data_IF_773338020490
#
_entry.id   IF_773338020490
#
_cell.length_a   1.000
_cell.length_b   1.000
_cell.length_c   1.000
_cell.angle_alpha   90.00
_cell.angle_beta   90.00
_cell.angle_gamma   90.00
#
_symmetry.space_group_name_H-M   'P 1'
#
loop_
_entity.id
_entity.type
_entity.pdbx_description
1 polymer ?
#
# COMPACT_ATOMS: atom_id res chain seq x y z
N UNK A 1 -27.70 50.58 -50.98
CA UNK A 1 -26.17 50.27 -50.90
C UNK A 1 -26.60 50.03 -49.43
N UNK A 2 -26.07 49.04 -48.72
CA UNK A 2 -25.39 47.93 -49.39
C UNK A 2 -24.06 47.53 -48.46
N UNK A 3 -23.92 47.06 -47.10
CA UNK A 3 -22.53 46.31 -46.98
C UNK A 3 -23.03 45.24 -45.70
N UNK A 4 -23.04 43.88 -45.88
CA UNK A 4 -23.06 43.21 -45.44
C UNK A 4 -21.82 42.43 -45.33
N UNK A 5 -21.37 42.32 -44.02
CA UNK A 5 -19.74 42.13 -43.87
C UNK A 5 -20.05 40.36 -42.84
N UNK A 6 -19.93 39.71 -43.78
CA UNK A 6 -19.29 38.36 -43.64
C UNK A 6 -18.56 38.26 -42.70
N UNK A 7 -19.24 37.57 -41.19
CA UNK A 7 -18.63 36.76 -40.40
C UNK A 7 -18.35 35.50 -40.85
N UNK A 8 -16.84 35.28 -41.15
CA UNK A 8 -16.42 33.96 -42.18
C UNK A 8 -16.36 33.06 -40.11
N UNK A 9 -17.36 31.89 -40.71
CA UNK A 9 -17.09 31.04 -39.32
C UNK A 9 -16.02 30.72 -39.62
N UNK A 10 -14.72 30.18 -38.51
CA UNK A 10 -13.77 29.77 -38.67
C UNK A 10 -14.26 28.00 -38.47
N UNK A 11 -13.78 27.04 -39.32
CA UNK A 11 -13.99 25.62 -39.01
C UNK A 11 -12.84 25.21 -38.41
N UNK A 12 -13.66 24.26 -37.26
CA UNK A 12 -13.14 24.06 -35.72
C UNK A 12 -12.25 22.81 -36.69
N UNK A 13 -11.02 23.26 -36.88
CA UNK A 13 -10.07 22.21 -37.00
C UNK A 13 -9.12 21.53 -35.69
N UNK A 14 -9.75 19.96 -35.08
CA UNK A 14 -8.47 19.67 -34.17
C UNK A 14 -8.75 19.79 -32.71
N UNK A 15 -9.78 19.84 -31.98
CA UNK A 15 -9.83 19.36 -30.59
C UNK A 15 -9.61 17.85 -29.89
N UNK A 16 -8.65 16.85 -31.00
CA UNK A 16 -8.38 16.19 -30.57
C UNK A 16 -7.49 16.03 -29.32
N UNK A 17 -6.82 16.61 -29.10
CA UNK A 17 -5.97 16.54 -27.71
C UNK A 17 -6.16 16.86 -26.65
N UNK A 18 -7.70 17.17 -26.00
CA UNK A 18 -7.87 17.18 -24.82
C UNK A 18 -8.77 16.13 -24.39
N UNK A 19 -9.00 15.04 -25.37
CA UNK A 19 -9.90 14.27 -24.90
C UNK A 19 -8.61 13.21 -24.58
N UNK A 20 -7.51 12.71 -24.96
CA UNK A 20 -6.24 11.83 -25.11
C UNK A 20 -6.18 12.37 -23.41
N UNK A 21 -5.41 13.60 -23.28
CA UNK A 21 -5.14 14.12 -21.86
C UNK A 21 -5.93 13.99 -20.22
N UNK A 22 -7.33 14.52 -20.80
CA UNK A 22 -8.65 14.00 -19.72
C UNK A 22 -8.52 12.73 -19.36
N UNK A 23 -8.22 12.09 -20.55
CA UNK A 23 -8.12 10.49 -20.43
C UNK A 23 -7.42 9.97 -19.53
N UNK A 24 -5.63 10.44 -19.63
CA UNK A 24 -4.78 10.04 -18.92
C UNK A 24 -4.99 10.10 -17.60
N UNK A 25 -5.46 11.49 -17.39
CA UNK A 25 -5.51 11.93 -16.16
C UNK A 25 -6.37 10.84 -15.28
N UNK A 26 -7.41 10.73 -15.94
CA UNK A 26 -8.63 9.96 -15.23
C UNK A 26 -8.21 8.60 -15.25
N UNK A 27 -7.42 7.79 -15.96
CA UNK A 27 -6.36 6.41 -15.48
C UNK A 27 -5.89 6.80 -14.19
N UNK A 28 -5.04 7.81 -13.97
CA UNK A 28 -4.20 8.23 -12.89
C UNK A 28 -4.57 8.26 -11.82
N UNK A 29 -5.82 8.95 -11.76
CA UNK A 29 -7.15 9.02 -10.83
C UNK A 29 -7.79 8.05 -10.28
N UNK A 30 -7.76 6.90 -10.99
CA UNK A 30 -8.39 5.57 -11.11
C UNK A 30 -7.52 4.44 -10.35
N UNK A 31 -6.38 4.59 -10.92
CA UNK A 31 -5.00 3.86 -10.33
C UNK A 31 -5.19 4.20 -9.43
N UNK A 32 -4.69 5.80 -8.82
CA UNK A 32 -4.59 5.47 -7.63
C UNK A 32 -5.87 5.93 -6.72
N UNK A 33 -7.05 5.59 -6.96
CA UNK A 33 -8.09 5.31 -5.88
C UNK A 33 -7.90 3.79 -5.74
N UNK A 34 -7.86 2.60 -6.77
CA UNK A 34 -7.41 1.49 -6.83
C UNK A 34 -6.22 0.72 -6.18
N UNK A 35 -5.05 1.62 -5.87
CA UNK A 35 -4.43 1.97 -4.62
C UNK A 35 -4.59 1.95 -3.31
N UNK A 36 -4.98 2.43 -3.08
CA UNK A 36 -5.74 3.35 -1.86
C UNK A 36 -6.85 1.84 -1.41
N UNK A 37 -7.60 2.11 -2.25
CA UNK A 37 -8.66 0.80 -1.62
C UNK A 37 -7.91 -0.47 -1.47
N UNK A 38 -7.44 -0.64 -2.40
CA UNK A 38 -5.91 -2.01 -2.16
C UNK A 38 -5.38 -2.03 -0.11
N UNK A 39 -4.38 -1.11 -0.30
CA UNK A 39 -4.27 -0.72 1.12
C UNK A 39 -5.25 -0.60 1.99
N UNK A 40 -6.44 0.31 2.17
CA UNK A 40 -7.40 0.20 3.32
C UNK A 40 -8.44 -0.79 3.20
N UNK A 41 -7.88 -1.92 2.74
CA UNK A 41 -8.33 -3.43 2.68
C UNK A 41 -7.95 -4.24 3.53
N UNK A 42 -6.11 -4.41 3.47
CA UNK A 42 -5.12 -4.86 4.04
C UNK A 42 -5.02 -4.09 5.26
N UNK A 43 -5.17 -2.30 5.08
CA UNK A 43 -5.37 -1.92 6.69
C UNK A 43 -6.38 -3.08 7.67
N UNK A 44 -6.61 -3.58 7.54
CA UNK A 44 -7.89 -4.34 8.39
C UNK A 44 -6.66 -5.48 9.42
N UNK A 45 -5.96 -5.88 8.70
CA UNK A 45 -4.59 -6.47 9.66
C UNK A 45 -3.71 -5.75 9.83
N UNK A 46 -3.76 -4.08 10.15
CA UNK A 46 -2.65 -3.68 11.47
C UNK A 46 -3.26 -3.59 12.60
N UNK A 47 -2.30 -3.38 13.72
CA UNK A 47 -3.10 -2.69 14.69
C UNK A 47 -3.99 -1.90 14.67
N UNK A 48 -5.04 -1.90 15.81
CA UNK A 48 -5.95 -0.89 15.63
C UNK A 48 -5.68 0.70 15.53
N UNK A 49 -5.00 0.93 15.98
CA UNK A 49 -4.01 2.45 15.87
C UNK A 49 -3.62 3.03 14.47
N UNK A 50 -3.15 1.85 13.81
CA UNK A 50 -2.13 2.30 12.83
C UNK A 50 -3.54 1.83 11.75
N UNK A 51 -4.24 1.19 12.11
CA UNK A 51 -5.73 0.51 11.06
C UNK A 51 -6.27 2.29 10.96
N UNK A 52 -6.61 2.90 11.66
CA UNK A 52 -7.80 3.84 12.31
C UNK A 52 -7.15 5.18 11.01
N UNK A 53 -5.45 5.10 11.53
CA UNK A 53 -4.75 6.09 10.76
C UNK A 53 -4.76 6.23 9.31
N UNK A 54 -4.34 4.62 8.86
CA UNK A 54 -4.80 4.95 7.17
C UNK A 54 -6.31 5.14 7.10
N UNK A 55 -7.31 4.32 7.40
CA UNK A 55 -8.41 4.77 6.96
C UNK A 55 -8.68 6.49 7.04
N UNK A 56 -8.19 6.85 7.97
CA UNK A 56 -9.14 8.29 8.15
C UNK A 56 -7.79 9.43 7.11
N UNK A 57 -7.09 8.97 6.84
CA UNK A 57 -5.84 9.40 5.54
C UNK A 57 -6.45 8.67 4.04
N UNK A 58 -6.65 7.80 4.03
CA UNK A 58 -7.06 7.24 3.09
C UNK A 58 -8.79 7.33 2.50
N UNK A 59 -9.07 7.10 3.14
CA UNK A 59 -11.12 6.69 2.93
C UNK A 59 -11.81 8.00 3.37
N UNK A 60 -11.25 8.54 4.65
CA UNK A 60 -12.25 10.22 5.14
C UNK A 60 -11.08 11.09 4.45
N UNK A 61 -10.07 11.26 4.13
CA UNK A 61 -9.35 12.68 3.22
C UNK A 61 -8.49 13.39 4.11
N UNK A 62 -8.13 13.00 5.16
CA UNK A 62 -8.12 13.85 6.61
C UNK A 62 -6.34 13.86 6.08
N UNK A 63 -6.04 15.39 6.20
CA UNK A 63 -4.78 15.56 6.39
C UNK A 63 -3.66 15.01 7.02
N UNK A 64 -2.09 14.95 6.87
CA UNK A 64 -1.19 14.36 7.88
C UNK A 64 -1.10 15.60 8.82
N UNK A 65 -1.56 16.64 8.35
CA UNK A 65 -1.62 18.12 9.74
C UNK A 65 -2.45 17.64 10.97
N UNK A 66 -4.01 17.82 10.14
CA UNK A 66 -5.03 17.39 11.13
C UNK A 66 -5.14 15.93 11.81
N UNK A 67 -4.43 14.65 11.49
CA UNK A 67 -3.80 13.46 12.39
C UNK A 67 -3.05 13.89 13.16
N UNK A 68 -1.70 14.19 13.02
CA UNK A 68 -0.94 15.23 13.72
C UNK A 68 -0.99 15.91 15.08
N UNK A 69 -2.14 16.94 14.53
CA UNK A 69 -2.72 17.52 15.53
C UNK A 69 -3.63 16.43 16.88
N UNK A 70 -4.48 16.40 15.86
CA UNK A 70 -5.48 14.82 16.91
C UNK A 70 -4.90 14.23 17.66
N UNK A 71 -3.34 13.68 17.04
CA UNK A 71 -2.10 12.79 18.06
C UNK A 71 -1.30 13.38 19.05
N UNK A 72 -1.59 14.77 18.85
CA UNK A 72 -0.48 15.54 19.93
C UNK A 72 0.94 15.41 19.18
N UNK A 73 1.28 15.11 17.97
CA UNK A 73 2.77 14.86 17.11
C UNK A 73 2.86 15.81 16.47
N UNK A 74 4.46 15.66 16.03
CA UNK A 74 4.77 16.83 15.41
C UNK A 74 4.14 16.11 14.07
N UNK A 75 3.76 17.13 12.82
CA UNK A 75 3.66 16.61 11.55
C UNK A 75 4.32 15.61 10.69
N UNK A 76 6.16 15.85 10.82
CA UNK A 76 7.06 15.40 10.28
C UNK A 76 7.46 13.76 10.90
N UNK A 77 6.97 13.67 12.39
CA UNK A 77 6.77 12.38 13.09
C UNK A 77 5.74 11.70 12.22
N UNK A 78 4.17 12.20 12.31
CA UNK A 78 3.47 11.71 11.36
C UNK A 78 3.65 11.30 10.24
N UNK A 79 3.85 12.13 9.25
CA UNK A 79 4.30 11.77 8.02
C UNK A 79 5.26 10.62 8.06
N UNK A 80 6.34 10.48 8.77
CA UNK A 80 7.59 9.29 8.84
C UNK A 80 6.57 8.02 9.36
N UNK A 81 5.76 7.97 9.83
CA UNK A 81 5.26 6.95 10.38
C UNK A 81 4.34 6.52 9.14
N UNK A 82 3.28 7.74 8.65
CA UNK A 82 2.27 6.79 7.48
C UNK A 82 3.23 6.33 6.26
N UNK A 83 4.60 7.09 6.02
CA UNK A 83 4.93 6.57 5.27
C UNK A 83 5.47 5.36 5.25
N UNK A 84 5.65 4.56 6.65
CA UNK A 84 6.63 3.46 6.87
C UNK A 84 5.30 2.86 7.11
N UNK A 85 3.92 2.64 6.87
CA UNK A 85 2.91 2.09 7.27
C UNK A 85 2.21 1.41 5.81
N UNK A 86 2.33 2.72 4.85
CA UNK A 86 2.10 2.78 3.47
C UNK A 86 2.89 1.39 2.75
N UNK A 87 4.23 1.98 2.83
CA UNK A 87 5.44 0.79 2.40
C UNK A 87 5.17 0.05 3.02
N UNK A 88 4.97 -0.62 4.27
CA UNK A 88 4.64 -1.78 4.95
C UNK A 88 3.45 -2.90 4.21
N UNK A 89 2.25 -2.15 4.30
CA UNK A 89 0.91 -2.71 3.85
C UNK A 89 1.48 -2.83 2.25
N UNK A 90 1.93 -2.22 1.59
CA UNK A 90 1.93 -2.09 0.06
C UNK A 90 3.35 -3.49 -0.23
N UNK A 91 4.05 -3.59 0.63
CA UNK A 91 4.87 -4.83 0.84
C UNK A 91 4.72 -6.37 0.09
N UNK A 92 5.28 -6.54 -1.30
CA UNK A 92 4.45 -7.99 -1.49
C UNK A 92 5.36 -8.94 -0.35
N UNK A 93 5.81 -8.83 0.35
CA UNK A 93 6.21 -9.43 1.49
C UNK A 93 5.16 -9.14 2.55
N UNK A 94 3.90 -8.21 3.05
CA UNK A 94 3.15 -8.42 3.70
C UNK A 94 1.59 -8.88 2.77
N UNK A 95 2.01 -8.80 1.77
CA UNK A 95 0.77 -10.25 1.12
C UNK A 95 0.90 -11.23 0.81
N UNK A 96 2.34 -11.60 0.98
CA UNK A 96 2.33 -12.54 0.98
C UNK A 96 2.55 -13.78 2.28
N UNK A 97 2.27 -13.31 3.14
CA UNK A 97 1.85 -13.50 4.91
C UNK A 97 0.40 -13.21 4.91
N UNK A 98 -0.20 -12.62 4.39
CA UNK A 98 -1.67 -12.38 3.99
C UNK A 98 -2.28 -13.71 3.57
N UNK A 99 -1.88 -14.18 2.08
CA UNK A 99 -1.78 -15.22 1.65
C UNK A 99 -2.04 -16.92 2.05
N UNK A 100 -0.99 -17.05 2.67
CA UNK A 100 -0.17 -17.94 3.24
C UNK A 100 -0.39 -18.42 4.80
N UNK A 101 -0.93 -17.37 5.83
CA UNK A 101 -0.50 -17.35 7.06
C UNK A 101 -1.92 -18.36 8.21
N UNK A 102 -2.93 -18.36 7.17
CA UNK A 102 -3.96 -19.90 7.71
C UNK A 102 -3.32 -21.01 7.67
N UNK A 103 -2.41 -21.44 6.08
CA UNK A 103 -1.73 -22.86 6.43
C UNK A 103 -0.80 -22.66 7.48
N UNK A 104 -0.10 -21.91 8.38
CA UNK A 104 1.12 -22.03 9.21
C UNK A 104 0.75 -22.42 10.17
N UNK A 105 2.03 -23.29 11.11
CA UNK A 105 1.70 -23.89 12.58
C UNK A 105 1.47 -22.53 13.29
N UNK A 106 0.73 -22.24 14.23
CA UNK A 106 0.00 -21.23 15.12
C UNK A 106 1.67 -20.29 15.41
N UNK A 107 2.33 -21.27 16.08
CA UNK A 107 3.66 -20.12 16.53
C UNK A 107 4.30 -19.19 15.68
N UNK A 108 4.86 -19.88 13.91
CA UNK A 108 4.60 -19.64 12.61
C UNK A 108 3.63 -18.23 12.76
N UNK A 109 2.75 -18.55 12.50
CA UNK A 109 1.95 -17.59 12.21
C UNK A 109 1.61 -16.24 13.57
N UNK A 110 1.74 -16.69 14.50
CA UNK A 110 1.87 -15.39 15.32
C UNK A 110 3.30 -14.34 15.03
N UNK A 111 4.02 -14.82 15.02
CA UNK A 111 5.28 -14.45 14.92
C UNK A 111 5.24 -13.49 13.45
N UNK A 112 4.75 -13.90 12.02
CA UNK A 112 4.65 -13.26 10.79
C UNK A 112 3.70 -11.97 11.41
N UNK A 113 2.87 -12.29 12.06
CA UNK A 113 1.63 -10.91 11.98
C UNK A 113 2.48 -10.13 12.47
N UNK A 114 3.14 -10.91 14.29
CA UNK A 114 3.82 -9.68 14.71
C UNK A 114 5.07 -8.74 14.20
N UNK A 115 5.71 -9.76 13.16
CA UNK A 115 6.90 -8.98 12.70
C UNK A 115 6.20 -8.32 11.47
N UNK A 116 5.88 -9.10 10.46
CA UNK A 116 5.35 -8.58 9.09
C UNK A 116 4.04 -7.57 8.90
N UNK A 117 3.47 -7.92 9.76
CA UNK A 117 2.00 -7.06 9.44
C UNK A 117 2.24 -5.96 10.72
N UNK A 118 2.05 -6.30 11.54
CA UNK A 118 2.57 -5.35 12.99
C UNK A 118 3.80 -4.53 12.75
N UNK A 119 4.80 -4.66 12.23
CA UNK A 119 5.90 -4.11 11.77
C UNK A 119 6.89 -3.82 13.19
N UNK A 120 6.73 -5.21 14.44
CA UNK A 120 7.33 -5.22 15.68
C UNK A 120 8.78 -5.73 15.63
N UNK A 121 9.82 -4.92 16.35
CA UNK A 121 11.02 -5.58 16.23
C UNK A 121 10.89 -7.15 17.16
N UNK A 122 12.04 -8.21 16.40
CA UNK A 122 12.14 -9.52 17.08
C UNK A 122 12.04 -9.08 18.68
N UNK A 123 12.20 -7.93 19.48
CA UNK A 123 12.88 -8.11 20.98
C UNK A 123 10.89 -7.75 21.37
N UNK A 124 10.58 -6.71 20.76
CA UNK A 124 8.78 -6.81 20.96
C UNK A 124 8.31 -7.39 20.76
N UNK A 125 8.20 -8.39 19.42
CA UNK A 125 7.59 -9.26 19.21
C UNK A 125 7.51 -10.98 20.20
N UNK A 126 8.93 -10.85 21.04
CA UNK A 126 9.55 -11.94 22.17
C UNK A 126 8.66 -11.39 22.93
N UNK A 127 8.41 -10.65 23.41
CA UNK A 127 8.35 -9.66 24.82
C UNK A 127 6.09 -9.75 24.99
N UNK A 128 5.63 -9.43 23.48
CA UNK A 128 4.47 -9.37 23.14
C UNK A 128 3.81 -10.73 23.23
N UNK A 129 4.74 -11.41 22.52
CA UNK A 129 3.89 -13.24 22.56
C UNK A 129 4.78 -14.14 23.69
N UNK A 130 5.30 -13.47 24.42
CA UNK A 130 5.57 -14.46 25.70
C UNK A 130 6.65 -15.66 25.63
N UNK A 131 7.11 -15.99 23.99
CA UNK A 131 8.39 -16.04 24.10
C UNK A 131 9.66 -16.00 23.96
N UNK A 132 10.60 -16.74 23.76
CA UNK A 132 12.30 -16.64 23.54
C UNK A 132 12.08 -15.89 22.48
N UNK A 133 13.33 -15.11 22.62
CA UNK A 133 13.59 -14.18 21.00
C UNK A 133 14.56 -15.45 20.37
N UNK A 134 14.92 -16.55 20.72
CA UNK A 134 15.31 -17.68 19.81
C UNK A 134 14.46 -18.03 19.13
N UNK A 135 12.99 -18.88 19.67
CA UNK A 135 11.97 -18.84 19.17
C UNK A 135 11.29 -18.56 17.73
N UNK A 136 11.32 -16.68 18.39
CA UNK A 136 11.13 -15.52 17.20
C UNK A 136 11.79 -15.46 16.06
N UNK A 137 12.97 -15.66 16.58
CA UNK A 137 14.19 -15.74 15.38
C UNK A 137 13.81 -16.99 14.34
N UNK A 138 13.92 -17.97 14.81
CA UNK A 138 14.01 -19.39 14.02
C UNK A 138 12.70 -19.40 13.43
N UNK A 139 11.58 -19.11 13.58
CA UNK A 139 9.92 -18.90 12.78
C UNK A 139 10.21 -17.61 11.96
N UNK A 140 10.75 -16.72 12.21
CA UNK A 140 11.00 -15.07 11.17
C UNK A 140 11.93 -15.80 10.13
N UNK A 141 12.98 -16.66 10.51
CA UNK A 141 13.88 -17.12 8.76
C UNK A 141 13.40 -18.04 8.55
N UNK A 142 11.95 -18.65 9.01
CA UNK A 142 11.55 -19.98 8.47
C UNK A 142 10.50 -19.02 7.44
N UNK A 143 9.88 -18.07 7.72
CA UNK A 143 8.90 -17.17 6.72
C UNK A 143 10.03 -16.55 5.68
N UNK A 144 10.90 -15.55 6.06
CA UNK A 144 12.02 -14.83 4.92
C UNK A 144 12.08 -16.09 3.96
N UNK A 145 12.88 -17.25 4.58
CA UNK A 145 12.64 -18.32 3.09
C UNK A 145 11.92 -18.87 2.57
N UNK A 146 10.42 -18.85 3.20
CA UNK A 146 9.50 -19.46 2.63
C UNK A 146 8.86 -18.12 0.99
N UNK A 147 9.50 -16.78 1.59
CA UNK A 147 8.98 -15.68 0.87
C UNK A 147 10.00 -15.78 -0.23
N UNK A 148 11.23 -15.97 0.37
CA UNK A 148 12.35 -15.81 -1.21
C UNK A 148 12.41 -17.03 -2.30
N UNK A 149 11.64 -18.52 -1.61
CA UNK A 149 11.54 -19.22 -2.77
C UNK A 149 10.54 -18.91 -3.99
N UNK A 150 9.21 -18.55 -3.06
CA UNK A 150 8.40 -17.79 -3.83
C UNK A 150 8.38 -16.66 -4.51
N UNK A 151 9.36 -16.04 -4.58
CA UNK A 151 10.20 -15.09 -5.15
C UNK A 151 11.14 -15.39 -6.55
N UNK A 152 11.50 -16.84 -5.88
CA UNK A 152 12.74 -16.77 -7.36
C UNK A 152 11.45 -17.48 -8.20
N UNK A 153 10.84 -18.53 -7.63
CA UNK A 153 9.58 -19.41 -8.69
C UNK A 153 8.72 -18.59 -9.38
N UNK A 154 8.63 -17.38 -8.74
CA UNK A 154 7.99 -16.08 -9.78
C UNK A 154 8.82 -15.88 -10.84
N UNK A 155 10.09 -15.14 -10.81
CA UNK A 155 11.33 -15.03 -11.49
C UNK A 155 11.64 -15.86 -12.95
N UNK A 156 11.87 -17.13 -11.98
CA UNK A 156 11.72 -18.15 -13.20
C UNK A 156 10.72 -18.25 -13.82
N UNK A 157 9.54 -17.90 -13.62
CA UNK A 157 8.27 -17.88 -14.40
C UNK A 157 8.01 -16.97 -15.52
N UNK A 158 8.17 -15.48 -14.89
CA UNK A 158 8.90 -14.32 -15.59
C UNK A 158 9.60 -14.67 -16.86
N UNK A 159 10.61 -15.38 -16.85
CA UNK A 159 12.40 -15.87 -17.70
C UNK A 159 11.64 -16.64 -18.76
N UNK A 160 11.05 -17.42 -18.60
CA UNK A 160 10.44 -18.57 -19.34
C UNK A 160 8.98 -18.07 -20.42
N UNK A 161 8.30 -17.69 -19.42
CA UNK A 161 7.09 -16.73 -20.90
C UNK A 161 7.86 -15.69 -21.27
N UNK A 162 8.45 -15.93 -21.92
CA UNK A 162 9.00 -14.21 -22.47
C UNK A 162 10.11 -14.93 -24.42
N UNK A 163 10.10 -16.35 -24.22
CA UNK A 163 10.20 -16.77 -25.03
C UNK A 163 9.15 -17.25 -26.47
#
# INVERSE_FOLDING_TARGET
MGRITSRAYRTSTGDWRHTQDAQACDLRKRMRRQAAEHIVARAAFLPPPDRLLVQLYLEHGRTLKDLAEASGQPPRVMSRRMRKLITRVASERFDFVLRHMESWPTGRRKVAIAMVLHGLSIRDAAQTLAVSLYTVRRHHEAVCALFDTEQRSRQSRTLQGAH
#
